data_IF_817987477739
#
_entry.id   IF_817987477739
#
_cell.length_a   1.000
_cell.length_b   1.000
_cell.length_c   1.000
_cell.angle_alpha   90.00
_cell.angle_beta   90.00
_cell.angle_gamma   90.00
#
_symmetry.space_group_name_H-M   'P 1'
#
loop_
_entity.id
_entity.type
_entity.pdbx_description
1 polymer ?
#
# COMPACT_ATOMS: atom_id res chain seq x y z
N UNK A 1 7.23 9.29 -15.30
CA UNK A 1 6.08 8.18 -15.41
C UNK A 1 5.53 7.31 -14.29
N UNK A 2 4.68 6.52 -14.22
CA UNK A 2 4.06 5.42 -13.14
C UNK A 2 4.46 4.57 -13.54
N UNK A 3 4.74 3.75 -12.54
CA UNK A 3 5.04 1.98 -12.87
C UNK A 3 3.91 1.70 -11.30
N UNK A 4 3.81 0.35 -11.67
CA UNK A 4 3.29 0.04 -10.24
C UNK A 4 4.01 -1.01 -9.77
N UNK A 5 4.12 -0.82 -8.54
CA UNK A 5 4.40 -1.03 -7.36
C UNK A 5 3.75 -2.19 -6.54
N UNK A 6 4.74 -3.34 -6.29
CA UNK A 6 3.77 -4.59 -5.65
C UNK A 6 3.83 -4.33 -4.57
N UNK A 7 3.27 -4.75 -3.33
CA UNK A 7 3.02 -5.10 -2.21
C UNK A 7 2.12 -6.37 -1.33
N UNK A 8 2.64 -7.01 -0.42
CA UNK A 8 1.53 -7.91 0.03
C UNK A 8 1.72 -8.05 1.32
N UNK A 9 0.63 -8.25 2.06
CA UNK A 9 0.41 -8.02 3.44
C UNK A 9 -0.39 -9.50 3.92
N UNK A 10 -0.27 -9.94 5.01
CA UNK A 10 -1.47 -10.80 5.74
C UNK A 10 -2.29 -10.06 6.74
N UNK A 11 -2.10 -8.40 7.03
CA UNK A 11 -2.59 -7.94 8.23
C UNK A 11 -3.82 -7.01 7.43
N UNK A 12 -5.19 -7.51 8.14
CA UNK A 12 -6.34 -6.40 7.38
C UNK A 12 -6.12 -5.42 8.06
N UNK A 13 -5.16 -5.20 8.83
CA UNK A 13 -5.14 -3.58 9.49
C UNK A 13 -4.50 -2.63 8.97
N UNK A 14 -3.59 -3.13 7.94
CA UNK A 14 -2.21 -2.82 7.63
C UNK A 14 -3.06 -2.60 5.90
N UNK A 15 -3.97 -3.77 5.42
CA UNK A 15 -4.59 -3.45 4.22
C UNK A 15 -5.57 -2.47 4.40
N UNK A 16 -6.24 -2.30 5.49
CA UNK A 16 -7.60 -0.94 5.42
C UNK A 16 -6.25 0.27 5.60
N UNK A 17 -5.62 0.47 6.42
CA UNK A 17 -5.14 1.91 6.49
C UNK A 17 -3.89 1.72 5.17
N UNK A 18 -3.64 0.98 4.27
CA UNK A 18 -3.06 1.24 3.25
C UNK A 18 -4.12 1.70 2.35
N UNK A 19 -5.08 1.29 2.18
CA UNK A 19 -6.43 1.32 1.21
C UNK A 19 -7.08 3.01 1.76
N UNK A 20 -6.76 3.25 3.06
CA UNK A 20 -7.65 4.90 3.14
C UNK A 20 -6.65 5.34 2.75
N UNK A 21 -5.39 5.50 2.38
CA UNK A 21 -3.77 6.04 2.89
C UNK A 21 -3.84 6.47 0.89
N UNK A 22 -4.08 5.37 0.11
CA UNK A 22 -4.04 5.44 -1.12
C UNK A 22 -5.42 6.68 -1.75
N UNK A 23 -6.11 6.25 -1.35
CA UNK A 23 -7.64 7.02 -1.26
C UNK A 23 -7.75 8.03 -1.18
N UNK A 24 -7.09 8.87 -0.28
CA UNK A 24 -7.00 10.05 0.39
C UNK A 24 -5.74 11.07 -0.94
N UNK A 25 -4.82 9.92 -0.93
CA UNK A 25 -4.00 10.89 -1.49
C UNK A 25 -3.97 10.45 -3.36
N UNK A 26 -5.21 9.99 -3.81
CA UNK A 26 -5.85 10.09 -5.47
C UNK A 26 -4.43 9.37 -6.18
N UNK A 27 -3.96 8.17 -5.21
CA UNK A 27 -3.28 7.17 -5.99
C UNK A 27 -3.78 6.04 -6.49
N UNK A 28 -3.79 5.13 -7.42
CA UNK A 28 -4.71 4.51 -8.01
C UNK A 28 -3.66 2.93 -7.92
N UNK A 29 -4.68 1.89 -7.53
CA UNK A 29 -4.19 0.83 -6.49
C UNK A 29 -5.38 -0.30 -6.90
N UNK A 30 -4.73 -1.36 -6.98
CA UNK A 30 -5.60 -2.52 -7.73
C UNK A 30 -5.41 -3.47 -6.36
N UNK A 31 -6.45 -4.32 -5.31
CA UNK A 31 -6.08 -5.31 -4.79
C UNK A 31 -6.75 -6.39 -5.04
N UNK A 32 -6.29 -7.45 -4.52
CA UNK A 32 -6.25 -9.13 -4.82
C UNK A 32 -6.01 -9.90 -3.48
N UNK A 33 -6.65 -10.85 -3.23
CA UNK A 33 -6.05 -11.39 -2.36
C UNK A 33 -6.87 -12.75 -2.26
N UNK A 34 -6.31 -13.69 -1.19
CA UNK A 34 -6.62 -14.89 -0.76
C UNK A 34 -6.81 -14.79 0.65
N UNK A 35 -7.29 -15.93 1.05
CA UNK A 35 -7.09 -16.86 2.72
C UNK A 35 -5.63 -16.06 3.46
N UNK A 36 -4.61 -15.78 2.63
CA UNK A 36 -3.71 -16.17 3.45
C UNK A 36 -2.79 -14.61 3.13
N UNK A 37 -3.31 -14.00 2.28
CA UNK A 37 -2.61 -12.27 2.09
C UNK A 37 -3.09 -12.09 1.00
N UNK A 38 -2.79 -10.49 0.94
CA UNK A 38 -3.45 -9.80 0.26
C UNK A 38 -2.84 -8.80 -0.37
N UNK A 39 -2.69 -8.33 -1.81
CA UNK A 39 -1.54 -8.39 -2.47
C UNK A 39 -2.09 -7.16 -3.41
N UNK A 40 -1.27 -5.67 -3.66
CA UNK A 40 -1.89 -5.06 -3.31
C UNK A 40 -0.63 -4.10 -5.01
N UNK A 41 -1.30 -3.75 -6.18
CA UNK A 41 -0.68 -2.94 -7.48
C UNK A 41 -0.92 -1.77 -7.49
N UNK A 42 0.00 -0.84 -7.08
CA UNK A 42 -0.06 0.41 -6.97
C UNK A 42 0.77 1.31 -7.30
N UNK A 43 -0.06 2.37 -8.64
CA UNK A 43 0.51 2.89 -9.89
C UNK A 43 0.91 4.05 -9.38
N UNK A 44 2.57 4.03 -9.42
CA UNK A 44 2.96 5.44 -8.89
C UNK A 44 3.88 6.31 -9.67
N UNK A 45 4.17 7.00 -9.16
CA UNK A 45 5.54 8.18 -10.03
C UNK A 45 6.63 7.99 -8.47
N UNK A 46 7.95 8.54 -8.73
CA UNK A 46 9.30 8.23 -7.70
C UNK A 46 8.36 8.99 -6.43
N UNK A 47 7.86 9.97 -6.51
CA UNK A 47 7.40 10.93 -5.72
C UNK A 47 6.59 10.08 -4.95
N UNK A 48 5.25 9.72 -5.31
CA UNK A 48 4.54 9.02 -4.93
C UNK A 48 5.06 7.16 -3.78
N UNK A 49 5.99 7.60 -4.75
CA UNK A 49 6.40 6.02 -4.28
C UNK A 49 6.87 5.89 -2.62
N UNK A 50 7.57 7.46 -2.93
CA UNK A 50 8.33 7.91 -1.03
C UNK A 50 7.21 7.56 -0.41
N UNK A 51 5.98 8.66 -0.73
CA UNK A 51 5.01 8.90 0.16
C UNK A 51 4.18 7.51 0.86
N UNK A 52 4.31 6.17 -0.50
CA UNK A 52 3.59 4.92 0.16
C UNK A 52 4.85 4.52 1.35
N UNK A 53 6.02 4.53 1.03
CA UNK A 53 7.15 3.76 1.36
C UNK A 53 7.22 4.10 2.87
N UNK A 54 7.29 5.43 3.18
CA UNK A 54 7.09 6.46 4.54
C UNK A 54 5.70 5.73 4.98
N UNK A 55 4.35 5.95 4.73
CA UNK A 55 3.33 5.45 5.39
C UNK A 55 3.93 4.08 5.61
N UNK A 56 4.45 3.40 4.64
CA UNK A 56 4.43 1.75 5.35
C UNK A 56 5.64 1.45 6.25
N UNK A 57 6.31 2.10 6.28
CA UNK A 57 7.79 2.41 7.82
C UNK A 57 6.89 2.64 8.70
N UNK A 58 5.78 3.84 8.79
CA UNK A 58 5.13 4.07 9.87
C UNK A 58 4.15 2.93 10.77
N UNK A 59 3.84 2.17 9.79
CA UNK A 59 2.67 1.24 10.10
C UNK A 59 3.04 0.60 10.58
N UNK A 60 4.83 -0.30 10.01
CA UNK A 60 5.23 -1.62 10.55
C UNK A 60 5.88 -0.67 12.25
N UNK A 61 6.36 -0.13 12.24
CA UNK A 61 6.73 0.40 13.45
C UNK A 61 5.55 0.72 14.44
N UNK A 62 4.32 0.53 14.39
CA UNK A 62 3.00 0.58 14.98
C UNK A 62 3.04 -0.66 15.45
N UNK A 63 2.94 -1.89 14.32
CA UNK A 63 2.62 -3.04 14.64
C UNK A 63 3.81 -3.74 15.28
N UNK A 64 4.91 -3.24 15.65
CA UNK A 64 5.63 -4.34 16.07
C UNK A 64 5.77 -4.29 17.63
#
# INVERSE_FOLDING_TARGET
MKKYYNFDTRFISLRDALRVFLKENNIYYELSGNYSYYHFEILVDPVELQKVNAFLDTQIIMEA
#
